data_IF_471746786331
#
_entry.id   IF_471746786331
#
_cell.length_a   1.000
_cell.length_b   1.000
_cell.length_c   1.000
_cell.angle_alpha   90.00
_cell.angle_beta   90.00
_cell.angle_gamma   90.00
#
_symmetry.space_group_name_H-M   'P 1'
#
loop_
_entity.id
_entity.type
_entity.pdbx_description
1 polymer ?
#
# COMPACT_ATOMS: atom_id res chain seq x y z
N UNK A 1 -31.25 27.35 -2.76
CA UNK A 1 -29.69 27.48 -2.79
C UNK A 1 -29.47 25.88 -2.88
N UNK A 2 -28.43 25.96 -3.88
CA UNK A 2 -27.72 24.65 -3.98
C UNK A 2 -26.36 24.45 -3.21
N UNK A 3 -25.49 23.81 -2.88
CA UNK A 3 -24.25 23.65 -2.19
C UNK A 3 -23.84 22.52 -2.96
N UNK A 4 -22.13 22.34 -3.28
CA UNK A 4 -21.11 21.70 -4.52
C UNK A 4 -21.36 20.40 -2.96
N UNK A 5 -21.50 19.54 -3.09
CA UNK A 5 -21.49 18.07 -2.69
C UNK A 5 -19.28 18.15 -1.96
N UNK A 6 -19.75 17.51 -0.40
CA UNK A 6 -17.76 17.70 -0.09
C UNK A 6 -17.15 16.56 -0.23
N UNK A 7 -16.80 16.46 -1.78
CA UNK A 7 -16.36 14.96 -2.43
C UNK A 7 -14.82 15.17 -2.70
N UNK A 8 -14.48 16.30 -1.56
CA UNK A 8 -12.46 16.24 -1.62
C UNK A 8 -12.06 16.54 -3.18
N UNK A 9 -13.10 17.06 -4.32
CA UNK A 9 -12.70 17.36 -5.76
C UNK A 9 -12.29 15.99 -6.39
N UNK A 10 -13.03 14.92 -6.19
CA UNK A 10 -12.63 13.41 -6.33
C UNK A 10 -13.73 12.84 -6.38
N UNK A 11 -14.88 13.54 -7.73
CA UNK A 11 -15.74 13.44 -8.20
C UNK A 11 -15.75 13.81 -9.68
N UNK A 12 -16.44 13.47 -10.46
CA UNK A 12 -16.89 13.97 -11.82
C UNK A 12 -18.26 15.30 -11.85
N UNK A 13 -17.67 16.68 -11.71
CA UNK A 13 -18.85 17.38 -11.32
C UNK A 13 -19.76 17.53 -12.42
N UNK A 14 -19.77 16.77 -13.57
CA UNK A 14 -20.78 17.04 -14.62
C UNK A 14 -21.68 15.30 -14.30
N UNK A 15 -21.24 14.45 -13.85
CA UNK A 15 -21.90 13.59 -13.56
C UNK A 15 -23.23 13.90 -12.08
N UNK A 16 -24.08 13.72 -12.36
CA UNK A 16 -25.13 14.49 -11.64
C UNK A 16 -25.59 12.94 -10.46
N UNK A 17 -25.17 11.71 -11.09
CA UNK A 17 -25.12 10.75 -10.47
C UNK A 17 -24.19 10.36 -9.14
N UNK A 18 -23.13 11.14 -9.24
CA UNK A 18 -21.50 11.20 -8.67
C UNK A 18 -21.73 11.55 -6.93
N UNK A 19 -23.08 12.14 -6.61
CA UNK A 19 -23.40 12.38 -5.31
C UNK A 19 -25.04 12.09 -4.73
N UNK A 20 -24.87 11.95 -3.64
CA UNK A 20 -26.50 11.28 -3.00
C UNK A 20 -27.12 12.92 -2.94
N UNK A 21 -28.04 13.55 -3.47
CA UNK A 21 -28.38 15.07 -3.37
C UNK A 21 -29.08 14.97 -1.75
N UNK A 22 -29.30 14.18 -0.96
CA UNK A 22 -29.89 14.01 0.14
C UNK A 22 -29.22 13.86 1.44
N UNK A 23 -28.02 12.73 0.93
CA UNK A 23 -27.35 12.89 2.03
C UNK A 23 -25.94 13.51 2.00
N UNK A 24 -25.74 13.98 0.89
CA UNK A 24 -24.08 14.46 0.51
C UNK A 24 -23.01 13.22 0.32
N UNK A 25 -23.45 12.14 0.43
CA UNK A 25 -22.51 11.05 0.04
C UNK A 25 -22.11 11.09 -1.11
N UNK A 26 -20.83 11.03 -1.39
CA UNK A 26 -20.03 10.67 -2.43
C UNK A 26 -20.01 8.79 -3.04
N UNK A 27 -20.49 9.12 -4.13
CA UNK A 27 -20.83 7.70 -4.94
C UNK A 27 -19.86 7.37 -6.16
N UNK A 28 -19.68 8.00 -6.64
CA UNK A 28 -18.61 7.43 -7.80
C UNK A 28 -17.29 8.73 -7.60
N UNK A 29 -16.31 7.97 -6.66
CA UNK A 29 -15.10 8.01 -6.39
C UNK A 29 -14.04 8.27 -7.58
N UNK A 30 -12.97 9.44 -7.76
CA UNK A 30 -12.29 9.12 -8.73
C UNK A 30 -11.05 9.30 -8.38
N UNK A 31 -9.90 9.12 -8.85
CA UNK A 31 -8.39 9.02 -8.58
C UNK A 31 -8.19 8.10 -7.15
N UNK A 32 -8.42 6.87 -7.32
CA UNK A 32 -8.68 5.69 -6.40
C UNK A 32 -8.74 6.34 -5.11
N UNK A 33 -9.84 7.01 -4.91
CA UNK A 33 -10.35 6.90 -3.75
C UNK A 33 -11.70 6.40 -2.92
N UNK A 34 -11.94 6.47 -1.82
CA UNK A 34 -13.35 5.96 -0.97
C UNK A 34 -13.62 6.69 -0.56
N UNK A 35 -15.00 6.05 0.15
CA UNK A 35 -15.87 7.00 1.56
C UNK A 35 -16.49 7.99 1.43
N UNK A 36 -17.15 8.09 2.37
CA UNK A 36 -18.62 9.06 1.75
C UNK A 36 -18.12 10.68 1.40
N UNK A 37 -16.72 10.57 1.57
CA UNK A 37 -16.57 12.31 0.87
C UNK A 37 -15.11 11.87 0.38
N UNK A 38 -14.86 10.60 -0.38
CA UNK A 38 -13.69 10.52 -1.32
C UNK A 38 -12.68 10.75 -0.44
N UNK A 39 -12.56 10.62 0.87
CA UNK A 39 -11.34 11.43 1.68
C UNK A 39 -10.06 10.09 1.91
N UNK A 40 -10.43 9.10 1.35
CA UNK A 40 -9.41 7.82 2.02
C UNK A 40 -9.06 7.44 0.57
N UNK A 41 -8.07 6.80 0.19
CA UNK A 41 -7.32 5.49 -1.17
C UNK A 41 -8.19 4.36 -0.73
N UNK A 42 -8.73 3.72 -2.32
CA UNK A 42 -8.85 2.60 -2.08
C UNK A 42 -8.17 1.50 -1.23
N UNK A 43 -8.33 0.18 -0.79
CA UNK A 43 -7.71 -0.76 -0.80
C UNK A 43 -6.25 -1.33 -1.53
N UNK A 44 -5.50 -1.22 -1.13
CA UNK A 44 -4.31 -1.79 -2.08
C UNK A 44 -3.75 -0.03 -2.33
N UNK A 45 -4.02 1.18 -1.71
CA UNK A 45 -3.36 1.96 -2.82
C UNK A 45 -2.70 2.88 -1.27
N UNK A 46 -1.75 3.44 -1.37
CA UNK A 46 -1.70 4.48 -0.06
C UNK A 46 -1.30 6.09 -0.55
N UNK A 47 -1.34 7.23 0.38
CA UNK A 47 -0.98 8.54 -0.18
C UNK A 47 -1.63 9.53 0.31
N UNK A 48 -2.35 10.65 0.00
CA UNK A 48 -3.45 11.52 0.17
C UNK A 48 -4.28 11.92 -0.07
N UNK A 49 -5.42 11.16 -0.26
CA UNK A 49 -6.38 11.03 -0.74
C UNK A 49 -7.42 12.97 -1.23
N UNK A 50 -7.06 13.87 -0.16
CA UNK A 50 -7.44 15.23 -0.37
C UNK A 50 -6.21 15.64 -1.39
N UNK A 51 -5.65 15.36 -1.99
CA UNK A 51 -4.49 15.68 -3.12
C UNK A 51 -4.60 14.67 -4.41
N UNK A 52 -5.45 13.80 -4.51
CA UNK A 52 -6.05 13.11 -5.35
C UNK A 52 -4.44 12.13 -5.66
N UNK A 53 -3.52 11.82 -4.64
CA UNK A 53 -2.17 11.40 -4.64
C UNK A 53 -2.31 9.54 -4.09
N UNK A 54 -3.16 8.99 -4.67
CA UNK A 54 -3.60 7.69 -4.17
C UNK A 54 -2.47 6.50 -5.13
N UNK A 55 -1.60 6.09 -4.76
CA UNK A 55 -0.46 5.41 -5.14
C UNK A 55 -0.55 4.03 -5.20
N UNK A 56 -0.69 2.78 -6.22
CA UNK A 56 -0.86 1.41 -5.89
C UNK A 56 0.30 1.33 -5.26
N UNK A 57 0.20 0.20 -4.05
CA UNK A 57 1.30 -0.59 -3.29
C UNK A 57 1.93 -1.47 -4.51
N UNK A 58 3.34 -1.49 -4.02
CA UNK A 58 4.08 -2.13 -5.24
C UNK A 58 4.72 -3.31 -4.38
N UNK A 59 4.26 -3.59 -3.54
CA UNK A 59 4.93 -5.09 -2.79
C UNK A 59 5.42 -5.91 -3.47
N UNK A 60 6.53 -6.44 -3.18
CA UNK A 60 7.27 -7.49 -3.76
C UNK A 60 6.37 -8.80 -2.97
N UNK A 61 5.96 -9.62 -3.28
CA UNK A 61 4.89 -10.71 -3.51
C UNK A 61 5.79 -11.81 -2.85
N UNK A 62 7.37 -11.80 -2.98
CA UNK A 62 8.15 -12.75 -2.32
C UNK A 62 8.47 -12.45 -0.86
N UNK A 63 8.78 -11.09 -0.47
CA UNK A 63 8.63 -10.61 0.77
C UNK A 63 8.17 -9.91 1.30
N UNK A 64 6.95 -10.36 1.03
CA UNK A 64 5.21 -9.50 1.87
C UNK A 64 4.67 -11.09 2.36
N UNK A 65 3.87 -10.59 3.52
CA UNK A 65 3.03 -11.71 4.23
C UNK A 65 1.93 -11.89 3.41
N UNK A 66 1.61 -13.55 2.92
CA UNK A 66 0.67 -14.02 1.48
C UNK A 66 -0.80 -13.64 2.13
N UNK A 67 -1.14 -13.56 3.31
CA UNK A 67 -2.28 -12.89 4.26
C UNK A 67 -2.80 -11.46 2.93
N UNK A 68 -1.80 -10.81 2.32
CA UNK A 68 -1.44 -9.32 2.36
C UNK A 68 -1.20 -9.13 0.80
N UNK A 69 -0.75 -10.25 0.00
CA UNK A 69 -0.14 -10.16 -1.14
C UNK A 69 -1.15 -11.33 -2.32
N UNK A 70 -2.31 -11.69 -2.02
CA UNK A 70 -3.17 -12.53 -2.30
C UNK A 70 -2.80 -12.49 -4.66
N UNK A 71 -2.85 -13.62 -5.11
CA UNK A 71 -2.84 -13.54 -6.66
C UNK A 71 -3.44 -13.38 -7.75
N UNK A 72 -3.26 -12.20 -8.41
CA UNK A 72 -4.74 -11.53 -9.33
C UNK A 72 -5.03 -10.71 -8.51
N UNK A 73 -4.49 -9.91 -7.24
CA UNK A 73 -5.21 -8.60 -6.66
C UNK A 73 -4.16 -8.23 -6.30
N UNK A 74 -4.15 -6.87 -6.25
CA UNK A 74 -3.55 -5.37 -5.53
C UNK A 74 -2.74 -6.31 -4.50
N UNK A 75 -1.28 -5.60 -4.04
CA UNK A 75 -1.14 -6.00 -2.63
C UNK A 75 -1.68 -5.04 -1.42
N UNK A 76 -1.85 -5.79 -0.22
CA UNK A 76 -2.22 -4.07 1.00
C UNK A 76 -1.09 -3.33 1.28
N UNK A 77 -0.92 -2.62 1.66
CA UNK A 77 0.14 -1.73 2.27
C UNK A 77 0.03 -0.61 3.02
N UNK A 78 0.57 -0.25 4.17
CA UNK A 78 0.16 0.68 5.03
C UNK A 78 -0.51 2.22 4.12
N UNK A 79 -1.82 2.46 4.51
CA UNK A 79 -2.58 3.32 3.43
C UNK A 79 -1.71 5.16 3.88
N UNK A 80 -1.08 5.25 4.61
CA UNK A 80 -0.46 6.99 4.89
C UNK A 80 1.16 6.37 3.88
N UNK A 81 1.88 5.21 4.47
CA UNK A 81 3.46 5.28 4.32
C UNK A 81 4.07 4.61 2.94
N UNK A 82 2.96 3.41 2.62
CA UNK A 82 2.76 2.80 1.68
C UNK A 82 3.76 1.71 2.32
N UNK A 83 4.12 1.58 3.23
CA UNK A 83 4.98 0.07 4.03
C UNK A 83 4.11 -0.74 3.89
N UNK A 84 4.95 -1.71 3.58
CA UNK A 84 4.23 -3.04 3.12
C UNK A 84 4.78 -4.28 4.26
N UNK A 85 3.54 -4.97 4.54
CA UNK A 85 3.97 -6.08 6.08
C UNK A 85 4.71 -7.23 5.35
N UNK A 86 6.17 -7.49 6.08
CA UNK A 86 7.43 -7.73 5.13
C UNK A 86 6.96 -9.36 5.87
N UNK A 87 7.51 -10.14 5.66
CA UNK A 87 8.23 -11.66 6.39
C UNK A 87 9.15 -11.53 7.27
N UNK A 88 9.52 -12.21 8.28
CA UNK A 88 10.66 -12.37 8.78
C UNK A 88 11.37 -12.06 8.04
N UNK A 89 12.76 -11.22 8.66
CA UNK A 89 14.08 -11.29 8.13
C UNK A 89 14.04 -10.52 6.47
N UNK A 90 12.98 -9.38 6.32
CA UNK A 90 12.71 -8.69 4.80
C UNK A 90 12.44 -7.42 5.32
N UNK A 91 13.26 -6.98 4.91
CA UNK A 91 13.04 -5.32 5.33
C UNK A 91 13.07 -4.74 4.05
N UNK A 92 12.45 -3.08 3.94
CA UNK A 92 12.28 -2.52 2.50
C UNK A 92 11.22 -1.77 2.95
N UNK A 93 10.61 -1.05 2.07
CA UNK A 93 9.15 -0.61 2.29
C UNK A 93 8.24 -1.26 1.43
N UNK A 94 8.74 -2.22 0.13
CA UNK A 94 8.45 -2.53 -0.57
C UNK A 94 8.34 -4.28 -0.46
N UNK A 95 9.32 -4.43 1.03
CA UNK A 95 9.43 -5.96 1.10
C UNK A 95 10.55 -6.76 0.15
N UNK A 96 11.08 -6.16 -0.35
CA UNK A 96 12.57 -6.44 -1.90
C UNK A 96 13.75 -6.25 -1.12
N UNK A 97 14.08 -6.00 -0.24
CA UNK A 97 15.42 -6.64 0.76
C UNK A 97 15.54 -7.53 1.98
N UNK A 98 16.38 -8.45 2.10
CA UNK A 98 16.64 -9.15 3.36
C UNK A 98 17.06 -7.88 4.20
N UNK A 99 16.71 -8.12 5.64
CA UNK A 99 17.58 -7.72 6.68
C UNK A 99 18.99 -7.68 6.71
N UNK A 100 19.68 -6.66 7.23
CA UNK A 100 20.96 -6.53 7.89
C UNK A 100 21.41 -8.10 8.00
N UNK A 101 22.67 -8.92 7.61
CA UNK A 101 22.95 -10.18 8.13
C UNK A 101 21.63 -11.17 7.70
N UNK A 102 21.04 -11.13 6.49
CA UNK A 102 20.22 -11.54 6.23
C UNK A 102 20.81 -11.98 4.34
N UNK A 103 20.22 -12.96 3.54
CA UNK A 103 20.43 -13.44 2.08
C UNK A 103 19.42 -14.26 1.73
N UNK A 104 19.26 -14.57 0.18
CA UNK A 104 18.32 -15.03 -0.43
C UNK A 104 17.20 -15.07 0.06
N UNK A 105 16.57 -13.60 -0.64
CA UNK A 105 15.06 -13.33 -0.76
C UNK A 105 14.33 -13.93 -1.83
N UNK A 106 14.99 -14.56 -2.48
CA UNK A 106 14.50 -15.63 -3.76
C UNK A 106 14.18 -17.31 -3.45
N UNK A 107 14.66 -17.60 -2.62
CA UNK A 107 15.23 -18.80 -2.05
C UNK A 107 14.13 -19.52 -1.80
N UNK A 108 14.47 -20.58 -1.55
CA UNK A 108 13.46 -22.00 -1.24
C UNK A 108 12.43 -21.88 0.11
N UNK A 109 13.58 -20.95 0.78
CA UNK A 109 13.22 -20.94 2.42
C UNK A 109 13.55 -19.70 2.91
N UNK A 110 12.82 -18.43 2.49
CA UNK A 110 13.19 -17.13 2.82
C UNK A 110 14.54 -16.49 3.12
N UNK A 111 14.25 -15.41 3.53
CA UNK A 111 15.98 -14.72 3.80
C UNK A 111 16.59 -15.83 4.74
N UNK A 112 17.45 -16.15 4.43
CA UNK A 112 18.04 -16.62 4.91
C UNK A 112 19.51 -16.10 6.17
N UNK A 113 19.96 -15.94 6.83
CA UNK A 113 20.62 -15.52 8.65
C UNK A 113 21.82 -15.77 7.27
N UNK A 114 23.04 -15.03 7.21
CA UNK A 114 24.07 -14.98 7.19
C UNK A 114 24.75 -15.70 8.52
N UNK A 115 25.95 -17.21 8.11
CA UNK A 115 26.38 -17.59 8.86
C UNK A 115 28.14 -17.16 8.61
N UNK A 116 28.37 -15.56 9.35
CA UNK A 116 29.86 -15.75 8.70
C UNK A 116 30.79 -16.17 9.97
N UNK A 117 31.80 -16.95 10.02
CA UNK A 117 32.66 -17.11 10.73
C UNK A 117 33.16 -15.98 11.65
N UNK A 118 32.95 -15.75 12.71
CA UNK A 118 33.30 -14.75 14.03
C UNK A 118 35.08 -14.69 13.78
N UNK A 119 35.47 -16.11 13.76
CA UNK A 119 37.46 -16.16 13.50
C UNK A 119 37.69 -15.28 12.15
N UNK A 120 36.70 -15.27 10.97
CA UNK A 120 37.40 -14.67 9.92
C UNK A 120 36.42 -13.53 9.42
N UNK A 121 35.71 -12.96 10.03
CA UNK A 121 34.64 -12.05 10.22
C UNK A 121 34.77 -10.57 10.83
N UNK A 122 34.48 -9.46 10.10
CA UNK A 122 34.36 -8.66 10.33
C UNK A 122 33.62 -7.83 11.16
N UNK A 123 31.85 -8.66 11.10
CA UNK A 123 30.79 -8.45 11.35
C UNK A 123 29.91 -9.80 10.61
N UNK A 124 28.59 -9.88 11.59
CA UNK A 124 27.40 -10.57 10.87
C UNK A 124 26.70 -9.66 9.97
N UNK A 125 26.87 -8.58 9.49
CA UNK A 125 26.19 -7.92 8.63
C UNK A 125 26.50 -7.89 7.21
#
# INVERSE_FOLDING_TARGET
>A
HCQPCPCNNNIDPDDRDACDSLTGQCLHCLHNTRGPQCQHCILGYYGNALQSDCKECSCDRRGTEVGHCHQGRPCFCDPTTGQCPCRTRVAGVLCDECEDGSWDLSGALECQACRCDPANSISNI
#
